data_IF_816532559824
#
_entry.id   IF_816532559824
#
_cell.length_a   1.000
_cell.length_b   1.000
_cell.length_c   1.000
_cell.angle_alpha   90.00
_cell.angle_beta   90.00
_cell.angle_gamma   90.00
#
_symmetry.space_group_name_H-M   'P 1'
#
loop_
_entity.id
_entity.type
_entity.pdbx_description
1 polymer ?
#
# COMPACT_ATOMS: atom_id res chain seq x y z
N UNK A 1 46.10 -17.50 -7.25
CA UNK A 1 45.43 -17.08 -8.71
C UNK A 1 43.88 -17.76 -8.50
N UNK A 2 42.80 -16.78 -8.55
CA UNK A 2 42.07 -17.08 -8.70
C UNK A 2 41.29 -18.25 -9.51
N UNK A 3 40.67 -18.99 -9.36
CA UNK A 3 40.62 -20.02 -11.08
C UNK A 3 39.13 -19.07 -11.41
N UNK A 4 39.07 -19.56 -12.58
CA UNK A 4 38.34 -19.49 -13.53
C UNK A 4 36.58 -19.33 -12.87
N UNK A 5 36.82 -20.55 -12.55
CA UNK A 5 35.49 -21.58 -11.92
C UNK A 5 34.92 -20.76 -10.51
N UNK A 6 35.66 -20.05 -9.73
CA UNK A 6 35.49 -19.31 -8.72
C UNK A 6 35.19 -18.12 -8.91
N UNK A 7 36.00 -17.53 -10.45
CA UNK A 7 35.35 -16.11 -9.96
C UNK A 7 33.83 -16.45 -10.82
N UNK A 8 33.71 -16.94 -11.63
CA UNK A 8 32.14 -17.04 -12.05
C UNK A 8 30.90 -17.21 -10.67
N UNK A 9 31.83 -18.21 -9.73
CA UNK A 9 30.86 -18.72 -8.39
C UNK A 9 30.55 -17.08 -7.69
N UNK A 10 31.67 -15.91 -7.96
CA UNK A 10 31.85 -14.85 -7.38
C UNK A 10 30.72 -13.38 -7.73
N UNK A 11 31.07 -13.68 -9.24
CA UNK A 11 30.06 -12.95 -9.53
C UNK A 11 28.53 -13.08 -9.46
N UNK A 12 27.91 -14.53 -9.78
CA UNK A 12 26.95 -15.01 -9.67
C UNK A 12 26.53 -14.60 -8.14
N UNK A 13 27.36 -14.78 -7.29
CA UNK A 13 26.28 -14.32 -5.80
C UNK A 13 26.45 -13.12 -5.82
N UNK A 14 27.32 -12.26 -6.13
CA UNK A 14 27.39 -10.75 -6.18
C UNK A 14 25.91 -9.82 -6.71
N UNK A 15 25.79 -10.51 -8.16
CA UNK A 15 24.58 -10.36 -8.63
C UNK A 15 23.16 -10.42 -8.07
N UNK A 16 23.31 -11.42 -7.23
CA UNK A 16 21.83 -12.16 -6.20
C UNK A 16 21.46 -11.02 -4.87
N UNK A 17 22.88 -10.59 -4.80
CA UNK A 17 22.50 -9.52 -3.77
C UNK A 17 21.72 -8.55 -3.96
N UNK A 18 22.32 -7.61 -5.37
CA UNK A 18 22.21 -6.09 -5.70
C UNK A 18 20.28 -6.09 -5.68
N UNK A 19 19.65 -7.34 -5.69
CA UNK A 19 18.20 -7.74 -5.90
C UNK A 19 17.47 -7.53 -4.59
N UNK A 20 18.40 -7.44 -3.29
CA UNK A 20 17.79 -7.34 -1.92
C UNK A 20 18.09 -5.51 -1.39
N UNK A 21 17.96 -4.70 -2.45
CA UNK A 21 17.55 -3.30 -1.96
C UNK A 21 16.34 -3.18 -2.49
N UNK A 22 15.34 -3.73 -1.82
CA UNK A 22 13.93 -3.74 -1.21
C UNK A 22 13.84 -2.19 -0.61
N UNK A 23 13.78 -1.03 -1.38
CA UNK A 23 13.47 0.37 -1.06
C UNK A 23 12.00 -0.29 0.27
N UNK A 24 12.41 -0.14 1.31
CA UNK A 24 11.12 -1.05 2.44
C UNK A 24 10.32 0.45 1.68
N UNK A 25 9.07 0.03 1.30
CA UNK A 25 8.21 0.91 0.67
C UNK A 25 7.73 1.67 1.87
N UNK A 26 7.93 3.08 1.68
CA UNK A 26 7.55 3.99 2.89
C UNK A 26 6.25 3.58 3.03
N UNK A 27 5.45 2.67 4.15
CA UNK A 27 4.37 1.89 4.62
C UNK A 27 3.85 3.71 4.41
N UNK A 28 2.93 4.24 3.71
CA UNK A 28 2.02 4.93 3.75
C UNK A 28 0.89 4.25 4.44
N UNK A 29 1.78 5.07 6.14
CA UNK A 29 0.82 5.18 7.55
C UNK A 29 -0.18 5.54 6.54
N UNK A 30 -1.58 5.08 6.72
CA UNK A 30 -2.88 5.86 6.40
C UNK A 30 -2.76 6.37 8.33
N UNK A 31 -2.42 7.02 7.73
CA UNK A 31 -2.52 8.81 9.01
C UNK A 31 -4.15 8.27 8.68
N UNK A 32 -4.89 8.19 9.65
CA UNK A 32 -6.11 7.83 10.54
C UNK A 32 -6.61 8.21 11.77
N UNK A 33 -5.39 8.53 12.00
CA UNK A 33 -5.36 8.69 14.26
C UNK A 33 -6.82 10.31 14.13
N UNK A 34 -7.37 10.64 13.46
CA UNK A 34 -8.44 11.49 13.52
C UNK A 34 -9.67 10.60 12.91
N UNK A 35 -10.17 10.88 13.87
CA UNK A 35 -12.07 10.60 14.41
C UNK A 35 -12.27 10.20 13.12
N UNK A 36 -12.79 8.58 13.07
CA UNK A 36 -14.01 7.98 12.07
C UNK A 36 -14.10 9.25 11.19
N UNK A 37 -14.24 9.23 10.40
CA UNK A 37 -15.42 10.39 10.05
C UNK A 37 -16.41 9.70 9.20
N UNK A 38 -17.48 9.91 10.35
CA UNK A 38 -18.92 9.28 9.66
C UNK A 38 -19.13 9.70 8.02
N UNK A 39 -18.98 8.98 7.26
CA UNK A 39 -19.46 9.19 5.86
C UNK A 39 -20.94 10.08 5.70
N UNK A 40 -20.34 11.06 5.22
CA UNK A 40 -21.63 11.93 5.00
C UNK A 40 -22.54 11.16 3.75
N UNK A 41 -23.98 10.99 3.64
CA UNK A 41 -24.81 10.82 2.67
C UNK A 41 -24.53 11.76 1.19
N UNK A 42 -24.53 10.73 0.21
CA UNK A 42 -24.29 11.44 -0.97
C UNK A 42 -25.61 12.60 -1.31
N UNK A 43 -26.79 12.55 -1.10
CA UNK A 43 -28.00 12.94 -1.31
C UNK A 43 -28.49 13.89 -0.33
N UNK A 44 -28.66 13.10 0.86
CA UNK A 44 -28.84 14.10 2.26
C UNK A 44 -27.59 14.80 3.20
N UNK A 45 -26.61 14.60 2.87
CA UNK A 45 -25.53 14.90 3.58
C UNK A 45 -25.38 14.75 4.97
N UNK A 46 -26.78 14.30 5.19
CA UNK A 46 -26.48 13.19 7.08
C UNK A 46 -25.73 12.47 6.91
N UNK A 47 -25.18 11.89 8.47
CA UNK A 47 -24.16 10.34 8.79
C UNK A 47 -25.02 9.62 9.17
N UNK A 48 -24.43 8.33 9.23
CA UNK A 48 -25.02 6.95 9.47
C UNK A 48 -25.60 6.09 8.50
N UNK A 49 -26.16 6.38 7.27
CA UNK A 49 -26.13 6.39 6.30
C UNK A 49 -25.80 6.65 4.74
N UNK A 50 -25.50 5.38 3.70
CA UNK A 50 -25.76 6.12 2.05
C UNK A 50 -26.61 6.36 1.17
N UNK A 51 -26.18 7.18 0.46
CA UNK A 51 -27.28 7.71 -0.81
C UNK A 51 -28.20 5.99 -1.27
N UNK A 52 -27.33 5.02 -1.14
CA UNK A 52 -28.29 4.16 -1.71
C UNK A 52 -29.01 3.29 -1.06
N UNK A 53 -28.87 3.91 0.41
CA UNK A 53 -30.04 3.50 1.80
C UNK A 53 -30.31 5.13 2.26
N UNK A 54 -30.80 5.83 1.42
CA UNK A 54 -31.00 7.33 2.05
C UNK A 54 -32.31 7.27 1.98
N UNK A 55 -33.59 7.54 3.31
CA UNK A 55 -34.73 7.32 3.06
C UNK A 55 -35.30 8.79 2.10
N UNK A 56 -34.61 9.77 2.07
CA UNK A 56 -35.00 10.66 1.22
C UNK A 56 -34.72 10.61 -0.40
N UNK A 57 -34.69 9.50 -0.73
CA UNK A 57 -34.13 8.62 -2.27
C UNK A 57 -35.59 8.19 -2.58
N UNK A 58 -36.20 7.81 -1.48
CA UNK A 58 -37.74 6.63 -1.96
C UNK A 58 -39.07 7.72 -2.28
N UNK A 59 -38.95 9.28 -2.92
CA UNK A 59 -39.75 9.90 -3.39
C UNK A 59 -39.58 9.38 -5.32
#
# INVERSE_FOLDING_TARGET
TLTFAEGVRLTTLKEFEARSDGKKAKKRSRVDGSTQSLRRCGTCSETGHNARTCSKDAQ
#
